data_IF_704176868556
#
_entry.id   IF_704176868556
#
_cell.length_a   1.000
_cell.length_b   1.000
_cell.length_c   1.000
_cell.angle_alpha   90.00
_cell.angle_beta   90.00
_cell.angle_gamma   90.00
#
_symmetry.space_group_name_H-M   'P 1'
#
loop_
_entity.id
_entity.type
_entity.pdbx_description
1 polymer ?
#
# COMPACT_ATOMS: atom_id res chain seq x y z
N UNK A 1 7.89 0.49 2.11
CA UNK A 1 8.99 -0.61 1.23
C UNK A 1 8.45 -0.36 -0.43
N UNK A 2 9.23 -0.47 -1.62
CA UNK A 2 8.73 -0.34 -2.90
C UNK A 2 8.64 -2.00 -3.38
N UNK A 3 8.12 -2.02 -4.70
CA UNK A 3 8.41 -3.25 -5.00
C UNK A 3 9.91 -4.46 -5.55
N UNK A 4 10.61 -3.43 -5.51
CA UNK A 4 12.24 -3.55 -5.84
C UNK A 4 12.93 -4.35 -4.12
N UNK A 5 12.21 -3.97 -2.90
CA UNK A 5 12.36 -4.59 -1.83
C UNK A 5 12.66 -2.97 -0.86
N UNK A 6 12.87 -2.06 -1.63
CA UNK A 6 13.83 -0.87 -0.80
C UNK A 6 13.15 -0.45 0.34
N UNK A 7 13.06 -0.33 1.35
CA UNK A 7 12.53 0.72 2.71
C UNK A 7 12.90 2.20 2.20
N UNK A 8 11.84 2.64 2.57
CA UNK A 8 12.08 4.02 2.66
C UNK A 8 10.88 4.58 3.59
N UNK A 9 11.61 5.97 4.07
CA UNK A 9 10.69 6.86 5.06
C UNK A 9 10.39 8.05 4.58
N UNK A 10 8.93 7.74 5.31
CA UNK A 10 8.05 9.16 4.68
C UNK A 10 8.07 10.03 5.98
N UNK A 11 8.21 11.51 5.40
CA UNK A 11 8.14 12.33 7.09
C UNK A 11 6.72 13.18 6.74
N UNK A 12 6.21 12.92 8.08
CA UNK A 12 4.80 14.23 7.91
C UNK A 12 4.89 15.37 7.22
N UNK A 13 3.96 15.89 6.38
CA UNK A 13 4.02 17.07 5.79
C UNK A 13 3.10 17.79 6.61
N UNK A 14 2.18 17.24 7.63
CA UNK A 14 0.95 17.92 8.00
C UNK A 14 0.47 16.94 9.13
N UNK A 15 -0.24 17.79 9.89
CA UNK A 15 -1.00 17.20 10.69
C UNK A 15 -2.18 16.79 10.35
N UNK A 16 -2.76 15.65 10.98
CA UNK A 16 -4.08 15.04 10.51
C UNK A 16 -5.19 16.12 11.03
N UNK A 17 -6.21 15.56 10.38
CA UNK A 17 -7.50 16.94 10.30
C UNK A 17 -8.36 16.15 11.25
N UNK A 18 -8.72 17.28 11.86
CA UNK A 18 -9.83 17.19 12.72
C UNK A 18 -8.80 16.23 14.37
N UNK A 19 -9.88 14.69 14.62
CA UNK A 19 -9.80 14.18 15.92
C UNK A 19 -8.68 12.88 15.23
N UNK A 20 -8.67 12.73 13.85
CA UNK A 20 -7.87 11.83 12.78
C UNK A 20 -6.46 11.42 13.83
N UNK A 21 -6.35 10.31 14.09
CA UNK A 21 -4.67 9.62 14.66
C UNK A 21 -3.68 9.19 14.12
N UNK A 22 -2.69 9.26 13.92
CA UNK A 22 -1.72 7.78 13.33
C UNK A 22 -2.20 6.23 13.49
N UNK A 23 -2.39 5.26 12.38
CA UNK A 23 -2.71 4.19 12.27
C UNK A 23 -2.47 3.24 13.84
N UNK A 24 -1.01 3.29 13.68
CA UNK A 24 -0.29 3.08 14.83
C UNK A 24 -0.62 3.29 16.32
N UNK A 25 -1.38 4.06 16.71
CA UNK A 25 -1.19 4.82 17.87
C UNK A 25 -2.97 4.39 17.83
N UNK A 26 -3.65 4.51 16.55
CA UNK A 26 -5.15 3.87 16.87
C UNK A 26 -4.69 2.27 17.14
N UNK A 27 -4.33 1.71 16.99
CA UNK A 27 -4.25 0.09 16.94
C UNK A 27 -3.27 -0.38 18.10
N UNK A 28 -2.72 0.71 18.89
CA UNK A 28 -2.04 0.52 20.16
C UNK A 28 -2.82 0.73 21.19
N UNK A 29 -4.08 2.13 20.98
CA UNK A 29 -5.22 2.24 22.13
C UNK A 29 -5.98 1.34 22.15
N UNK A 30 -6.51 0.27 20.84
CA UNK A 30 -7.59 -0.91 20.62
C UNK A 30 -6.73 -2.27 21.40
N UNK A 31 -5.36 -2.24 21.69
CA UNK A 31 -4.91 -3.03 21.98
C UNK A 31 -5.10 -3.27 23.76
N UNK A 32 -4.50 -2.30 24.40
CA UNK A 32 -5.22 -1.83 25.46
C UNK A 32 -6.98 -2.66 26.14
N UNK A 33 -7.78 -2.11 25.20
CA UNK A 33 -9.15 -2.39 25.61
C UNK A 33 -9.53 -3.54 25.46
N UNK A 34 -8.68 -4.49 24.84
CA UNK A 34 -8.89 -5.85 24.24
C UNK A 34 -8.13 -6.44 25.14
N UNK A 35 -7.31 -6.04 26.43
CA UNK A 35 -6.56 -6.63 26.97
C UNK A 35 -5.25 -7.54 26.56
N UNK A 36 -4.85 -6.77 25.40
CA UNK A 36 -4.18 -7.46 24.32
C UNK A 36 -3.14 -6.43 23.97
N UNK A 37 -2.62 -5.30 24.98
CA UNK A 37 -1.60 -4.66 25.12
C UNK A 37 -0.61 -4.77 24.01
N UNK A 38 -0.45 -3.91 22.88
CA UNK A 38 1.11 -4.15 22.32
C UNK A 38 1.79 -3.57 23.13
N UNK A 39 3.40 -3.83 22.90
CA UNK A 39 4.42 -3.29 24.13
C UNK A 39 5.54 -2.40 23.56
N UNK A 40 5.07 -1.27 22.93
CA UNK A 40 4.92 -0.02 22.65
C UNK A 40 4.40 0.97 23.09
N UNK A 41 4.66 2.14 23.12
CA UNK A 41 3.78 3.86 23.77
C UNK A 41 4.49 4.65 22.67
N UNK A 42 5.94 4.46 21.51
CA UNK A 42 6.11 5.42 20.52
C UNK A 42 6.52 4.73 19.05
N UNK A 43 6.43 5.75 18.60
CA UNK A 43 6.43 5.10 17.04
C UNK A 43 8.00 4.69 16.70
N UNK A 44 9.12 5.36 17.87
CA UNK A 44 10.38 4.79 17.94
C UNK A 44 10.79 3.66 18.52
N UNK A 45 9.85 3.32 19.67
CA UNK A 45 9.67 1.92 19.76
C UNK A 45 8.87 0.86 18.80
N UNK A 46 7.87 1.19 18.27
CA UNK A 46 7.37 0.20 17.56
C UNK A 46 8.14 0.09 16.09
N UNK A 47 9.12 1.54 15.85
CA UNK A 47 10.41 0.65 14.40
C UNK A 47 10.77 0.19 15.07
N UNK A 48 11.54 0.10 16.42
CA UNK A 48 12.56 -0.90 16.80
C UNK A 48 12.22 -2.20 16.65
N UNK A 49 10.87 -2.51 17.23
CA UNK A 49 10.20 -3.83 17.21
C UNK A 49 10.32 -4.29 15.91
N UNK A 50 10.19 -3.35 14.90
CA UNK A 50 9.80 -3.71 13.47
C UNK A 50 10.92 -3.88 12.76
N UNK A 51 12.04 -3.57 12.88
CA UNK A 51 13.33 -3.62 13.18
C UNK A 51 14.04 -5.00 13.31
N UNK A 52 13.50 -5.38 14.89
CA UNK A 52 14.10 -6.87 15.40
C UNK A 52 13.38 -7.24 14.87
N UNK A 53 11.84 -7.49 14.34
CA UNK A 53 11.39 -8.79 13.69
C UNK A 53 11.61 -8.82 12.22
N UNK A 54 12.09 -7.95 11.78
CA UNK A 54 12.74 -7.89 10.22
C UNK A 54 13.80 -6.67 9.88
N UNK A 55 14.43 -7.39 9.96
CA UNK A 55 15.45 -6.71 10.57
C UNK A 55 15.99 -5.47 8.66
N UNK A 56 15.49 -6.10 7.73
CA UNK A 56 16.08 -5.62 6.49
C UNK A 56 14.99 -3.86 6.50
N UNK A 57 14.14 -3.72 7.14
CA UNK A 57 13.57 -2.69 7.58
C UNK A 57 14.61 -1.47 7.91
N UNK A 58 15.16 -1.60 8.72
CA UNK A 58 16.18 -0.79 9.02
C UNK A 58 17.20 -0.46 7.94
N UNK A 59 17.81 -0.92 6.85
CA UNK A 59 18.36 -0.47 5.68
C UNK A 59 17.61 0.46 4.90
N UNK A 60 17.18 1.56 5.54
CA UNK A 60 16.55 2.44 4.61
C UNK A 60 17.15 2.95 3.23
N UNK A 61 16.58 3.07 2.34
CA UNK A 61 17.00 3.10 1.08
C UNK A 61 17.85 2.30 0.26
N UNK A 62 18.01 1.09 0.76
CA UNK A 62 19.15 0.63 0.27
C UNK A 62 17.91 -0.64 -0.27
N UNK A 63 18.56 -1.28 -1.69
CA UNK A 63 17.81 -3.00 -2.31
C UNK A 63 18.28 -4.21 -1.56
N UNK A 64 17.82 -4.65 -1.25
CA UNK A 64 18.22 -6.15 -0.68
C UNK A 64 18.19 -7.01 -1.55
N UNK A 65 19.97 -7.55 -1.64
CA UNK A 65 20.43 -8.48 -2.14
C UNK A 65 19.24 -9.75 -2.13
N UNK A 66 18.66 -10.27 -3.24
CA UNK A 66 17.97 -12.14 -2.77
C UNK A 66 18.36 -12.84 -3.57
N UNK A 67 18.64 -13.90 -3.20
CA UNK A 67 18.78 -15.40 -4.29
C UNK A 67 17.31 -15.36 -4.98
N UNK A 68 17.50 -15.82 -5.95
CA UNK A 68 16.52 -16.53 -6.61
C UNK A 68 15.92 -17.88 -5.80
N UNK A 69 14.75 -18.08 -5.48
CA UNK A 69 14.39 -19.23 -4.48
C UNK A 69 13.06 -19.80 -5.66
N UNK A 70 13.52 -20.76 -6.29
CA UNK A 70 12.08 -22.04 -7.43
C UNK A 70 10.79 -21.97 -6.35
N UNK A 71 9.70 -21.66 -6.64
CA UNK A 71 8.76 -21.85 -6.30
C UNK A 71 7.99 -23.29 -6.67
N UNK A 72 7.87 -24.01 -5.73
CA UNK A 72 7.08 -25.73 -6.19
C UNK A 72 5.63 -25.21 -7.08
N UNK A 73 6.29 -25.92 -8.11
CA UNK A 73 5.25 -26.12 -9.61
C UNK A 73 4.23 -26.46 -8.52
N UNK A 74 2.23 -25.62 -9.46
CA UNK A 74 1.14 -26.11 -9.52
C UNK A 74 0.86 -26.37 -10.56
N UNK A 75 0.06 -27.09 -11.06
CA UNK A 75 -1.11 -27.11 -12.54
C UNK A 75 -1.95 -25.92 -12.42
N UNK A 76 -1.80 -25.28 -13.60
CA UNK A 76 -2.44 -24.42 -13.40
C UNK A 76 -4.06 -24.49 -14.07
N UNK A 77 -5.27 -22.98 -13.57
CA UNK A 77 -6.26 -23.84 -13.43
C UNK A 77 -6.50 -23.24 -15.42
N UNK A 78 -7.63 -23.66 -15.43
CA UNK A 78 -7.86 -22.76 -17.05
C UNK A 78 -8.78 -21.48 -16.78
N UNK A 79 -8.07 -20.66 -17.21
CA UNK A 79 -8.45 -19.47 -17.26
C UNK A 79 -7.45 -18.40 -18.26
N UNK A 80 -8.17 -17.70 -18.21
CA UNK A 80 -7.53 -16.53 -18.91
C UNK A 80 -6.51 -14.86 -17.84
N UNK A 81 -5.57 -14.04 -18.24
CA UNK A 81 -5.30 -13.52 -17.06
C UNK A 81 -6.13 -12.17 -17.16
N UNK A 82 -6.63 -11.57 -16.32
CA UNK A 82 -7.52 -10.53 -16.27
C UNK A 82 -6.88 -9.35 -15.97
N UNK A 83 -6.92 -8.19 -15.97
CA UNK A 83 -6.51 -6.94 -15.32
C UNK A 83 -6.87 -6.77 -13.66
N UNK A 84 -5.89 -6.91 -13.05
CA UNK A 84 -6.37 -6.80 -11.35
C UNK A 84 -6.48 -5.39 -11.07
N UNK A 85 -6.48 -4.37 -11.91
CA UNK A 85 -6.54 -2.88 -11.73
C UNK A 85 -7.29 -2.36 -13.44
N UNK A 86 -8.62 -2.46 -13.12
CA UNK A 86 -9.65 -1.61 -14.17
C UNK A 86 -9.73 -0.03 -14.44
N UNK A 87 -9.25 0.37 -13.79
CA UNK A 87 -9.10 1.82 -13.42
C UNK A 87 -8.12 2.15 -12.73
N UNK A 88 -7.46 3.05 -13.83
CA UNK A 88 -5.87 3.48 -13.52
C UNK A 88 -5.98 4.70 -12.61
N UNK A 89 -6.72 5.54 -12.38
CA UNK A 89 -7.05 6.88 -12.44
C UNK A 89 -7.47 6.62 -10.49
N UNK A 90 -8.70 5.31 -10.32
CA UNK A 90 -9.30 5.12 -9.22
C UNK A 90 -9.25 4.00 -8.72
N UNK A 91 -7.54 3.69 -8.66
CA UNK A 91 -6.92 2.65 -7.48
C UNK A 91 -7.44 2.17 -6.19
N UNK A 92 -7.27 3.67 -5.38
CA UNK A 92 -6.79 3.58 -4.33
C UNK A 92 -8.21 5.09 -3.38
N UNK A 93 -8.22 4.81 -2.57
CA UNK A 93 -9.54 5.79 -1.72
C UNK A 93 -9.35 6.98 -1.98
N UNK A 94 -7.64 7.60 -1.77
CA UNK A 94 -7.59 8.66 -2.36
C UNK A 94 -7.76 9.42 -3.69
N UNK A 95 -7.51 8.45 -4.30
CA UNK A 95 -7.86 8.90 -5.93
C UNK A 95 -8.75 8.64 -6.13
N UNK A 96 -10.00 8.22 -5.23
CA UNK A 96 -11.37 7.91 -5.60
C UNK A 96 -12.34 9.11 -5.45
N UNK A 97 -11.57 9.37 -4.17
CA UNK A 97 -12.01 11.02 -3.59
C UNK A 97 -11.68 11.98 -4.12
N UNK A 98 -11.15 11.81 -5.08
CA UNK A 98 -9.96 12.93 -6.40
C UNK A 98 -11.08 13.19 -7.47
N UNK A 99 -11.88 14.83 -7.41
CA UNK A 99 -12.20 15.28 -8.39
C UNK A 99 -11.73 15.00 -9.67
N UNK A 100 -10.15 15.59 -9.90
CA UNK A 100 -9.49 15.34 -10.75
C UNK A 100 -9.13 14.42 -11.39
N UNK A 101 -9.38 12.79 -10.20
CA UNK A 101 -8.90 11.94 -10.60
C UNK A 101 -10.16 11.31 -11.34
N UNK A 102 -11.22 11.59 -11.00
CA UNK A 102 -12.60 10.70 -12.04
C UNK A 102 -13.15 11.84 -12.94
N UNK A 103 -12.39 12.82 -13.24
CA UNK A 103 -12.42 13.75 -14.70
C UNK A 103 -11.44 13.12 -15.23
N UNK A 104 -10.38 12.59 -15.43
CA UNK A 104 -9.36 12.00 -15.93
C UNK A 104 -9.60 10.11 -16.62
N UNK A 105 -10.33 10.02 -15.34
CA UNK A 105 -11.28 8.68 -15.30
C UNK A 105 -12.40 8.76 -16.75
N UNK A 106 -13.04 9.66 -16.41
CA UNK A 106 -14.36 9.53 -17.65
C UNK A 106 -13.76 10.26 -18.90
N UNK A 107 -12.71 10.90 -18.66
CA UNK A 107 -12.12 11.07 -20.32
C UNK A 107 -11.25 10.03 -21.30
N UNK A 108 -10.63 9.07 -19.96
CA UNK A 108 -10.14 7.76 -20.37
C UNK A 108 -11.08 7.21 -21.02
N UNK A 109 -12.10 6.85 -20.63
CA UNK A 109 -13.20 5.72 -20.82
C UNK A 109 -13.98 6.13 -22.17
N UNK A 110 -14.28 7.75 -22.30
CA UNK A 110 -14.78 8.35 -23.64
C UNK A 110 -13.74 8.04 -24.92
N UNK A 111 -12.39 8.16 -24.64
CA UNK A 111 -11.83 7.76 -25.82
C UNK A 111 -11.99 6.10 -26.14
N UNK A 112 -11.96 5.46 -25.17
CA UNK A 112 -11.85 3.95 -25.44
C UNK A 112 -13.33 4.05 -26.57
N UNK A 113 -14.45 4.33 -25.95
CA UNK A 113 -15.57 4.27 -26.56
C UNK A 113 -15.49 4.65 -28.03
N UNK A 114 -15.08 5.63 -28.49
CA UNK A 114 -15.31 6.36 -29.44
C UNK A 114 -14.25 5.33 -30.69
N UNK A 115 -12.94 5.07 -30.25
CA UNK A 115 -12.49 3.80 -31.27
C UNK A 115 -13.13 2.58 -31.01
N UNK A 116 -13.92 1.79 -30.36
CA UNK A 116 -14.55 1.15 -30.85
C UNK A 116 -15.67 1.40 -31.41
N UNK A 117 -16.32 2.58 -31.99
CA UNK A 117 -17.71 3.06 -32.50
C UNK A 117 -17.04 3.03 -34.09
N UNK A 118 -15.57 3.37 -34.34
CA UNK A 118 -14.99 3.69 -35.75
C UNK A 118 -14.36 2.39 -36.07
N UNK A 119 -14.63 1.07 -35.46
CA UNK A 119 -14.16 -0.30 -36.21
C UNK A 119 -15.53 -1.35 -36.55
#
# INVERSE_FOLDING_TARGET
MNTEGRPQLALRAGFAPGEAKENWAILRALSAELDATLPFDSLAQLRQALIKAVPHLGAIDSVAENDWQPVESAKLAKADFRYAIRDFYLTNPIARASQLMAELSAGAKARKETMLAAE
#
